data_IF_197719540883
#
_entry.id   IF_197719540883
#
_cell.length_a   1.000
_cell.length_b   1.000
_cell.length_c   1.000
_cell.angle_alpha   90.00
_cell.angle_beta   90.00
_cell.angle_gamma   90.00
#
_symmetry.space_group_name_H-M   'P 1'
#
loop_
_entity.id
_entity.type
_entity.pdbx_description
1 polymer ?
#
# COMPACT_ATOMS: atom_id res chain seq x y z
N UNK A 1 -12.62 -15.79 28.38
CA UNK A 1 -13.70 -15.34 28.09
C UNK A 1 -13.76 -14.02 27.56
N UNK A 2 -13.96 -13.78 26.53
CA UNK A 2 -14.00 -12.66 25.79
C UNK A 2 -15.26 -11.71 25.41
N UNK A 3 -15.51 -10.86 25.98
CA UNK A 3 -16.86 -10.41 25.95
C UNK A 3 -17.56 -9.69 24.15
N UNK A 4 -18.48 -10.40 23.70
CA UNK A 4 -18.93 -10.34 22.90
C UNK A 4 -19.48 -8.90 22.25
N UNK A 5 -19.85 -7.86 23.66
CA UNK A 5 -21.02 -7.10 23.51
C UNK A 5 -20.34 -5.70 23.61
N UNK A 6 -19.08 -5.36 22.96
CA UNK A 6 -18.06 -3.89 22.65
C UNK A 6 -17.75 -3.80 21.71
N UNK A 7 -17.36 -4.66 20.44
CA UNK A 7 -17.03 -4.24 19.05
C UNK A 7 -18.10 -4.28 18.31
N UNK A 8 -19.60 -3.41 18.13
CA UNK A 8 -20.60 -3.74 16.73
C UNK A 8 -19.78 -3.14 15.33
N UNK A 9 -18.14 -3.63 15.06
CA UNK A 9 -17.66 -3.36 13.42
C UNK A 9 -16.76 -4.70 13.23
N UNK A 10 -17.46 -4.61 12.11
CA UNK A 10 -16.16 -5.64 11.45
C UNK A 10 -15.14 -5.16 11.56
N UNK A 11 -14.27 -5.92 11.89
CA UNK A 11 -12.66 -6.05 12.38
C UNK A 11 -11.78 -5.46 10.34
N UNK A 12 -12.31 -6.81 10.04
CA UNK A 12 -11.91 -7.26 8.52
C UNK A 12 -13.07 -8.48 7.91
N UNK A 13 -14.13 -8.05 6.87
CA UNK A 13 -14.91 -8.34 6.29
C UNK A 13 -14.23 -9.69 5.79
N UNK A 14 -15.29 -10.66 5.75
CA UNK A 14 -14.53 -12.18 5.18
C UNK A 14 -14.37 -12.29 4.02
N UNK A 15 -13.35 -13.40 2.97
CA UNK A 15 -13.23 -13.08 1.42
C UNK A 15 -14.27 -13.45 0.69
N UNK A 16 -15.02 -14.15 1.27
CA UNK A 16 -16.45 -14.21 0.53
C UNK A 16 -17.29 -12.70 0.75
N UNK A 17 -17.09 -12.33 1.89
CA UNK A 17 -17.88 -10.60 1.52
C UNK A 17 -17.39 -10.24 0.87
N UNK A 18 -16.36 -9.90 0.74
CA UNK A 18 -15.13 -9.14 -0.39
C UNK A 18 -15.82 -9.37 -1.62
N UNK A 19 -15.89 -10.84 -1.89
CA UNK A 19 -16.05 -11.60 -3.23
C UNK A 19 -17.01 -10.78 -3.97
N UNK A 20 -18.38 -10.31 -2.82
CA UNK A 20 -19.69 -9.86 -2.84
C UNK A 20 -19.89 -8.57 -3.31
N UNK A 21 -18.94 -7.90 -2.78
CA UNK A 21 -18.86 -6.69 -3.66
C UNK A 21 -18.43 -6.36 -4.79
N UNK A 22 -18.75 -6.90 -6.08
CA UNK A 22 -18.57 -7.26 -7.28
C UNK A 22 -19.45 -6.14 -7.95
N UNK A 23 -20.28 -5.26 -7.29
CA UNK A 23 -20.90 -4.09 -7.92
C UNK A 23 -19.75 -3.26 -8.14
N UNK A 24 -20.30 -2.18 -9.29
CA UNK A 24 -19.53 -0.85 -9.54
C UNK A 24 -19.34 0.17 -8.60
N UNK A 25 -20.50 -0.01 -8.10
CA UNK A 25 -21.12 1.28 -6.79
C UNK A 25 -20.27 0.66 -5.77
N UNK A 26 -19.74 -0.15 -5.61
CA UNK A 26 -19.32 -0.43 -4.15
C UNK A 26 -18.07 -0.53 -4.57
N UNK A 27 -17.18 -1.08 -5.63
CA UNK A 27 -16.19 -0.49 -6.28
C UNK A 27 -15.54 1.02 -5.95
N UNK A 28 -16.37 1.91 -6.87
CA UNK A 28 -16.38 2.97 -6.69
C UNK A 28 -16.42 3.91 -4.79
N UNK A 29 -17.21 3.01 -4.25
CA UNK A 29 -17.43 3.36 -2.90
C UNK A 29 -15.94 3.25 -2.14
N UNK A 30 -15.27 1.67 -2.27
CA UNK A 30 -13.93 1.59 -2.22
C UNK A 30 -12.81 2.59 -2.42
N UNK A 31 -12.27 3.04 -3.68
CA UNK A 31 -11.66 3.94 -4.49
C UNK A 31 -12.00 5.47 -3.78
N UNK A 32 -13.41 5.84 -3.79
CA UNK A 32 -13.56 7.16 -3.04
C UNK A 32 -12.82 7.08 -1.90
N UNK A 33 -13.04 6.04 -1.05
CA UNK A 33 -12.52 6.02 0.51
C UNK A 33 -11.50 5.78 0.78
N UNK A 34 -10.65 5.17 0.12
CA UNK A 34 -9.07 5.28 -0.05
C UNK A 34 -8.36 5.82 -0.73
N UNK A 35 -8.86 7.04 -1.62
CA UNK A 35 -8.14 8.18 -2.37
C UNK A 35 -9.01 9.26 -1.32
N UNK A 36 -9.87 9.14 -0.39
CA UNK A 36 -9.92 10.41 0.28
C UNK A 36 -8.52 11.00 1.41
N UNK A 37 -8.00 9.83 1.68
CA UNK A 37 -6.58 10.37 2.46
C UNK A 37 -5.68 11.47 1.71
N UNK A 38 -5.32 12.35 1.70
CA UNK A 38 -4.05 13.53 0.82
C UNK A 38 -2.90 12.63 1.27
N UNK A 39 -2.55 12.24 0.45
CA UNK A 39 -1.01 12.30 0.78
C UNK A 39 -0.03 13.60 1.31
N UNK A 40 0.00 13.88 2.18
CA UNK A 40 0.81 15.25 2.62
C UNK A 40 1.89 15.75 1.77
N UNK A 41 2.70 15.23 0.87
CA UNK A 41 3.30 15.37 -0.27
C UNK A 41 2.27 16.60 -1.12
N UNK A 42 0.99 15.92 -1.81
CA UNK A 42 0.17 16.45 -3.05
C UNK A 42 -0.30 17.99 -2.31
N UNK A 43 -0.86 17.99 -0.95
CA UNK A 43 -0.76 19.66 0.13
C UNK A 43 0.19 20.35 -0.06
N UNK A 44 1.46 19.91 0.14
CA UNK A 44 2.58 20.36 -0.03
C UNK A 44 2.99 21.74 -1.21
N UNK A 45 2.82 20.25 -2.30
CA UNK A 45 2.99 20.77 -4.00
C UNK A 45 1.93 22.12 -4.21
N UNK A 46 0.75 22.20 -3.69
CA UNK A 46 -0.02 22.65 -4.32
C UNK A 46 0.09 24.25 -3.26
N UNK A 47 0.24 24.32 -1.64
CA UNK A 47 -0.02 25.55 -0.98
C UNK A 47 1.64 26.23 -1.64
N UNK A 48 2.57 25.53 -1.90
CA UNK A 48 3.99 25.85 -2.80
C UNK A 48 3.26 26.77 -4.05
N UNK A 49 2.75 26.04 -5.03
CA UNK A 49 1.91 26.42 -6.47
C UNK A 49 1.55 27.69 -6.25
N UNK A 50 0.80 27.63 -5.50
CA UNK A 50 -0.41 28.99 -4.83
C UNK A 50 0.50 29.88 -4.25
N UNK A 51 1.42 29.82 -3.53
CA UNK A 51 2.34 30.87 -2.96
C UNK A 51 3.14 31.66 -4.21
N UNK A 52 3.63 30.83 -4.85
CA UNK A 52 3.90 31.55 -6.31
C UNK A 52 3.24 31.68 -7.26
N UNK A 53 2.04 31.76 -6.93
CA UNK A 53 1.44 32.31 -8.66
C UNK A 53 0.72 31.14 -9.73
N UNK A 54 1.00 30.03 -9.35
CA UNK A 54 0.96 28.42 -10.13
C UNK A 54 0.10 27.69 -10.50
N UNK A 55 -0.93 28.42 -9.59
CA UNK A 55 -1.92 27.23 -9.10
C UNK A 55 -2.19 25.79 -10.06
N UNK A 56 -2.22 26.00 -11.35
CA UNK A 56 -2.10 25.42 -12.87
C UNK A 56 -1.15 24.08 -12.68
N UNK A 57 0.06 24.36 -12.74
CA UNK A 57 1.16 23.96 -11.96
C UNK A 57 1.54 22.77 -10.80
N UNK A 58 0.37 23.54 -9.95
CA UNK A 58 0.37 22.56 -8.80
C UNK A 58 -0.70 21.44 -9.01
N UNK A 59 -1.92 21.66 -9.57
CA UNK A 59 -3.03 21.08 -10.21
C UNK A 59 -2.60 19.42 -10.87
N UNK A 60 -1.84 20.24 -11.65
CA UNK A 60 -0.84 19.13 -12.95
C UNK A 60 0.39 18.00 -12.32
N UNK A 61 0.90 18.56 -11.15
CA UNK A 61 1.85 18.08 -10.70
C UNK A 61 0.85 16.79 -9.54
N UNK A 62 0.13 17.37 -9.09
CA UNK A 62 -0.78 16.04 -8.21
C UNK A 62 -1.30 15.19 -9.09
N UNK A 63 -1.78 15.55 -10.48
CA UNK A 63 -2.44 14.62 -11.27
C UNK A 63 -1.22 13.33 -11.59
N UNK A 64 -0.41 14.56 -11.95
CA UNK A 64 1.18 13.30 -12.61
C UNK A 64 1.46 12.60 -11.51
N UNK A 65 1.68 12.84 -10.35
CA UNK A 65 1.72 12.01 -8.60
C UNK A 65 1.17 10.64 -8.61
N UNK A 66 -0.44 11.17 -8.62
CA UNK A 66 -1.60 10.55 -8.32
C UNK A 66 -1.17 9.19 -9.67
N UNK A 67 -1.16 9.41 -10.42
CA UNK A 67 -0.88 8.76 -11.90
C UNK A 67 0.16 7.77 -11.80
N UNK A 68 1.29 8.35 -11.38
CA UNK A 68 2.56 7.39 -11.22
C UNK A 68 2.29 6.02 -10.04
N UNK A 69 1.55 6.62 -9.04
CA UNK A 69 1.63 6.08 -7.77
C UNK A 69 0.00 4.60 -8.52
N UNK A 70 -0.40 5.18 -9.35
CA UNK A 70 -1.44 4.30 -9.42
C UNK A 70 -0.33 3.09 -10.32
N UNK A 71 0.05 3.53 -11.14
CA UNK A 71 1.10 3.36 -12.71
C UNK A 71 1.69 1.79 -11.75
N UNK A 72 2.39 2.25 -10.43
CA UNK A 72 3.47 1.72 -9.94
C UNK A 72 2.71 0.32 -8.82
N UNK A 73 1.68 0.73 -8.44
CA UNK A 73 0.79 0.17 -7.60
C UNK A 73 -0.04 -1.21 -8.17
N UNK A 74 -0.60 -0.77 -9.19
CA UNK A 74 -0.85 -1.55 -10.25
C UNK A 74 0.01 -2.64 -11.12
N UNK A 75 1.33 -2.32 -11.45
CA UNK A 75 2.29 -3.23 -11.63
C UNK A 75 2.47 -3.92 -10.89
N UNK A 76 3.10 -3.76 -9.66
CA UNK A 76 3.27 -4.31 -8.40
C UNK A 76 2.13 -5.54 -8.48
N UNK A 77 0.75 -5.18 -8.10
CA UNK A 77 -0.23 -5.67 -7.89
C UNK A 77 -0.50 -7.32 -9.39
N UNK A 78 -0.28 -6.45 -10.60
CA UNK A 78 -0.04 -7.62 -11.48
C UNK A 78 1.08 -8.50 -11.35
N UNK A 79 2.70 -8.12 -11.12
CA UNK A 79 3.45 -8.84 -10.93
C UNK A 79 3.45 -10.16 -9.57
N UNK A 80 2.57 -9.75 -8.91
CA UNK A 80 2.48 -10.47 -7.96
C UNK A 80 1.44 -11.81 -8.05
N UNK A 81 0.41 -11.34 -8.78
CA UNK A 81 -0.55 -12.46 -9.09
C UNK A 81 0.14 -12.87 -10.30
N UNK A 82 0.56 -12.61 -11.12
CA UNK A 82 1.94 -13.33 -12.22
C UNK A 82 2.42 -14.82 -11.48
N UNK A 83 3.21 -14.03 -10.55
CA UNK A 83 4.42 -14.85 -9.46
C UNK A 83 3.75 -15.93 -8.82
N UNK A 84 2.58 -15.20 -8.12
CA UNK A 84 1.31 -15.99 -7.15
C UNK A 84 1.15 -17.59 -8.21
N UNK A 85 0.81 -17.44 -9.68
CA UNK A 85 0.09 -18.44 -10.69
C UNK A 85 1.38 -19.17 -10.66
N UNK A 86 2.52 -18.67 -11.18
CA UNK A 86 3.21 -18.88 -11.61
C UNK A 86 4.39 -20.38 -10.49
N UNK A 87 4.03 -19.86 -9.56
CA UNK A 87 4.54 -20.27 -7.98
C UNK A 87 3.43 -21.42 -8.12
N UNK A 88 2.41 -21.42 -7.93
CA UNK A 88 1.57 -22.86 -7.99
C UNK A 88 1.61 -23.39 -9.14
N UNK A 89 2.02 -23.18 -10.20
CA UNK A 89 2.35 -24.27 -11.50
C UNK A 89 3.17 -24.70 -11.20
N UNK A 90 4.35 -24.19 -10.92
CA UNK A 90 5.53 -24.92 -10.47
C UNK A 90 5.55 -25.61 -8.76
N UNK A 91 4.54 -25.24 -8.31
CA UNK A 91 4.23 -25.93 -6.33
C UNK A 91 3.87 -27.39 -6.95
N UNK A 92 3.34 -28.00 -8.34
CA UNK A 92 2.77 -29.37 -8.26
C UNK A 92 4.47 -30.82 -8.22
N UNK A 93 5.14 -29.86 -8.08
CA UNK A 93 6.32 -30.82 -7.65
C UNK A 93 7.14 -30.51 -6.22
N UNK A 94 6.84 -30.37 -5.54
CA UNK A 94 7.04 -30.33 -3.94
C UNK A 94 8.90 -30.92 -3.61
N UNK A 95 9.87 -29.60 -4.07
CA UNK A 95 11.10 -29.99 -3.52
C UNK A 95 10.97 -28.81 -2.50
N UNK A 96 11.61 -29.70 -1.24
CA UNK A 96 12.70 -28.73 -0.08
C UNK A 96 13.33 -27.45 -0.72
N UNK A 97 13.96 -27.76 -1.92
CA UNK A 97 14.74 -26.38 -2.44
C UNK A 97 13.93 -24.73 -2.54
N UNK A 98 12.83 -25.55 -2.90
CA UNK A 98 11.35 -24.33 -3.11
C UNK A 98 11.33 -23.37 -2.03
N UNK A 99 10.74 -24.46 -1.54
CA UNK A 99 10.62 -23.77 0.31
C UNK A 99 11.54 -22.75 0.78
N UNK A 100 13.12 -22.95 0.71
CA UNK A 100 14.40 -22.91 1.78
C UNK A 100 14.64 -21.23 0.09
N UNK A 101 14.39 -21.31 -0.65
CA UNK A 101 14.66 -20.21 -1.20
C UNK A 101 13.62 -18.94 -1.40
N UNK A 102 12.00 -19.59 -1.21
CA UNK A 102 11.27 -18.74 -0.88
C UNK A 102 11.40 -18.01 0.69
N UNK A 103 11.48 -19.04 1.48
CA UNK A 103 12.12 -19.03 3.18
C UNK A 103 13.10 -17.69 2.83
N UNK A 104 14.30 -17.33 2.27
CA UNK A 104 15.39 -17.23 2.03
C UNK A 104 14.87 -15.58 1.49
N UNK A 105 14.05 -15.36 0.60
CA UNK A 105 13.65 -14.28 0.04
C UNK A 105 12.36 -13.50 1.12
N UNK A 106 11.41 -13.96 1.64
CA UNK A 106 10.83 -13.17 2.71
C UNK A 106 11.91 -13.14 3.76
N UNK A 107 12.89 -13.75 4.00
CA UNK A 107 13.88 -12.96 5.24
C UNK A 107 14.12 -11.84 4.49
N UNK A 108 14.80 -11.76 3.48
CA UNK A 108 15.31 -10.59 2.51
C UNK A 108 14.66 -9.20 2.67
N UNK A 109 12.99 -9.54 2.23
CA UNK A 109 12.16 -8.51 2.17
C UNK A 109 11.63 -7.94 3.23
N UNK A 110 11.86 -8.75 4.01
CA UNK A 110 11.22 -8.39 5.89
C UNK A 110 12.34 -7.71 6.17
N UNK A 111 14.05 -7.79 5.91
CA UNK A 111 15.26 -6.84 6.82
C UNK A 111 15.20 -5.67 5.70
N UNK A 112 15.04 -6.12 4.76
CA UNK A 112 14.79 -4.79 3.98
C UNK A 112 13.37 -3.65 4.36
N UNK A 113 12.45 -4.27 4.32
CA UNK A 113 10.98 -3.25 5.05
C UNK A 113 11.62 -2.49 6.97
N UNK A 114 12.45 -3.38 7.60
CA UNK A 114 13.24 -3.77 9.03
C UNK A 114 13.73 -1.98 8.59
N UNK A 115 14.94 -2.38 7.85
CA UNK A 115 15.86 -1.50 7.29
C UNK A 115 15.36 0.43 7.39
N UNK A 116 14.30 0.30 6.08
CA UNK A 116 13.50 1.47 6.36
C UNK A 116 12.81 1.67 7.23
N UNK A 117 11.99 1.04 7.79
CA UNK A 117 11.71 1.30 9.58
C UNK A 117 12.71 2.05 10.49
N UNK A 118 13.88 1.33 10.50
CA UNK A 118 14.94 2.11 11.67
C UNK A 118 15.02 3.33 11.37
N UNK A 119 15.60 3.66 9.40
CA UNK A 119 16.05 4.51 8.67
C UNK A 119 14.84 6.06 9.28
N UNK A 120 13.99 5.51 8.85
CA UNK A 120 12.12 6.41 9.15
C UNK A 120 12.54 6.69 11.22
N UNK A 121 13.05 5.66 11.67
CA UNK A 121 12.72 5.99 13.16
C UNK A 121 14.05 6.93 13.44
N UNK A 122 15.27 6.55 13.11
CA UNK A 122 16.14 7.67 13.75
C UNK A 122 15.92 8.33 13.01
N UNK A 123 15.52 8.72 11.43
CA UNK A 123 15.46 10.31 11.23
C UNK A 123 14.76 11.07 12.46
N UNK A 124 13.24 10.40 12.59
CA UNK A 124 12.75 11.25 13.52
C UNK A 124 13.31 11.43 14.98
N UNK A 125 13.79 10.65 15.91
CA UNK A 125 14.23 10.55 16.86
C UNK A 125 15.70 11.78 16.94
N UNK A 126 16.38 11.73 15.78
CA UNK A 126 17.29 13.10 15.34
C UNK A 126 16.48 14.36 15.50
N UNK A 127 15.76 14.54 14.48
CA UNK A 127 14.77 15.44 14.07
C UNK A 127 13.87 16.15 15.75
N UNK A 128 13.51 15.18 16.05
CA UNK A 128 12.93 15.48 17.31
C UNK A 128 13.56 15.44 18.59
N UNK A 129 15.09 15.26 18.51
CA UNK A 129 15.72 16.00 19.48
C UNK A 129 16.48 17.76 19.32
N UNK A 130 15.79 18.09 18.28
CA UNK A 130 16.31 19.49 17.86
C UNK A 130 15.53 20.18 18.01
N UNK A 131 14.12 19.83 18.49
CA UNK A 131 12.92 21.19 18.64
C UNK A 131 12.77 21.27 20.01
#
# INVERSE_FOLDING_TARGET
VHDPAACDHVHMPDAAQVSRLAGWRDMAGVVVAAGARPCAGALIILVFANAQGLFWAGIAATFAMALGTALTTGALAAFAVFFKFAALKFAGGGSLRSARLIAGLELLAAAFVAVLGAALFTGLWIGGAGS
#
